data_IF_261414768919
#
_entry.id   IF_261414768919
#
_cell.length_a   1.000
_cell.length_b   1.000
_cell.length_c   1.000
_cell.angle_alpha   90.00
_cell.angle_beta   90.00
_cell.angle_gamma   90.00
#
_symmetry.space_group_name_H-M   'P 1'
#
loop_
_entity.id
_entity.type
_entity.pdbx_description
1 polymer ?
#
# COMPACT_ATOMS: atom_id res chain seq x y z
N UNK A 1 -34.30 7.99 -27.17
CA UNK A 1 -33.51 6.85 -27.55
C UNK A 1 -33.21 6.11 -26.16
N UNK A 2 -34.11 4.89 -26.16
CA UNK A 2 -33.69 4.41 -24.39
C UNK A 2 -33.10 3.26 -24.90
N UNK A 3 -32.07 3.03 -24.40
CA UNK A 3 -30.99 1.23 -24.57
C UNK A 3 -31.44 0.50 -23.15
N UNK A 4 -32.22 -0.58 -23.18
CA UNK A 4 -32.66 -1.60 -22.13
C UNK A 4 -31.25 -2.39 -21.87
N UNK A 5 -30.96 -2.94 -20.55
CA UNK A 5 -29.89 -3.30 -20.02
C UNK A 5 -30.25 -4.84 -20.32
N UNK A 6 -28.98 -5.70 -20.84
CA UNK A 6 -29.11 -7.50 -20.98
C UNK A 6 -28.60 -7.97 -19.60
N UNK A 7 -29.60 -8.48 -18.98
CA UNK A 7 -29.60 -9.87 -18.53
C UNK A 7 -28.49 -10.69 -18.26
N UNK A 8 -27.94 -10.82 -17.10
CA UNK A 8 -28.36 -11.79 -15.86
C UNK A 8 -28.06 -13.48 -16.37
N UNK A 9 -26.92 -13.55 -16.46
CA UNK A 9 -26.04 -14.93 -16.84
C UNK A 9 -25.18 -15.07 -15.82
N UNK A 10 -25.27 -15.34 -14.42
CA UNK A 10 -24.31 -15.96 -13.30
C UNK A 10 -24.96 -16.58 -12.01
N UNK A 11 -26.15 -16.72 -12.15
CA UNK A 11 -26.99 -17.72 -11.18
C UNK A 11 -26.89 -18.73 -11.21
N UNK A 12 -26.45 -19.58 -12.18
CA UNK A 12 -27.11 -21.19 -12.74
C UNK A 12 -26.15 -22.73 -12.63
N UNK A 13 -24.81 -22.41 -11.88
CA UNK A 13 -24.22 -23.48 -11.59
C UNK A 13 -23.41 -24.24 -10.25
N UNK A 14 -24.16 -23.77 -9.10
CA UNK A 14 -23.92 -24.45 -7.92
C UNK A 14 -24.31 -24.95 -7.21
N UNK A 15 -25.24 -26.19 -7.69
CA UNK A 15 -26.27 -26.87 -6.95
C UNK A 15 -26.03 -28.32 -6.80
N UNK A 16 -25.01 -28.99 -7.62
CA UNK A 16 -25.23 -30.62 -7.12
C UNK A 16 -23.42 -30.95 -7.88
N UNK A 17 -22.69 -29.92 -6.75
CA UNK A 17 -21.31 -30.63 -6.83
C UNK A 17 -20.40 -30.32 -5.81
N UNK A 18 -21.31 -30.09 -4.76
CA UNK A 18 -20.80 -29.63 -3.55
C UNK A 18 -20.11 -30.74 -2.79
N UNK A 19 -20.45 -32.21 -2.65
CA UNK A 19 -20.17 -32.88 -1.72
C UNK A 19 -18.31 -33.22 -2.20
N UNK A 20 -18.21 -33.54 -3.62
CA UNK A 20 -17.39 -34.12 -4.51
C UNK A 20 -16.11 -32.75 -4.62
N UNK A 21 -16.50 -31.28 -4.42
CA UNK A 21 -15.95 -30.65 -4.32
C UNK A 21 -14.76 -29.92 -3.29
N UNK A 22 -16.04 -30.55 -2.01
CA UNK A 22 -15.34 -29.98 -0.48
C UNK A 22 -14.15 -31.23 -0.30
N UNK A 23 -14.69 -32.68 -0.99
CA UNK A 23 -13.54 -33.60 -1.24
C UNK A 23 -12.24 -33.56 -1.65
N UNK A 24 -12.29 -33.55 -3.05
CA UNK A 24 -11.23 -32.94 -3.77
C UNK A 24 -10.35 -31.63 -3.13
N UNK A 25 -10.73 -30.64 -2.66
CA UNK A 25 -10.44 -29.39 -1.66
C UNK A 25 -9.90 -30.02 -0.08
N UNK A 26 -10.82 -30.64 0.45
CA UNK A 26 -9.70 -31.99 1.30
C UNK A 26 -8.80 -32.37 1.49
N UNK A 27 -8.83 -33.32 0.25
CA UNK A 27 -7.52 -33.85 -0.23
C UNK A 27 -6.32 -33.19 -0.92
N UNK A 28 -6.56 -32.45 -1.48
CA UNK A 28 -5.68 -31.62 -1.93
C UNK A 28 -4.94 -30.40 -0.76
N UNK A 29 -5.88 -30.37 0.41
CA UNK A 29 -4.71 -29.23 1.43
C UNK A 29 -4.31 -30.47 2.51
N UNK A 30 -4.85 -32.08 2.59
CA UNK A 30 -4.25 -32.92 2.88
C UNK A 30 -3.03 -32.96 2.45
N UNK A 31 -2.93 -33.02 1.33
CA UNK A 31 -2.03 -33.58 0.36
C UNK A 31 -0.85 -32.44 0.49
N UNK A 32 -0.73 -30.86 0.63
CA UNK A 32 -0.17 -29.83 0.83
C UNK A 32 0.72 -30.27 2.09
N UNK A 33 -0.02 -29.85 3.22
CA UNK A 33 0.14 -30.41 4.70
C UNK A 33 1.43 -31.92 5.09
N UNK A 34 0.85 -32.75 3.78
CA UNK A 34 1.71 -33.83 4.16
C UNK A 34 2.93 -33.38 3.41
N UNK A 35 3.17 -32.73 2.41
CA UNK A 35 4.38 -31.84 1.83
C UNK A 35 5.17 -31.42 2.80
N UNK A 36 4.67 -29.98 3.29
CA UNK A 36 5.38 -29.34 4.21
C UNK A 36 5.55 -30.24 5.48
N UNK A 37 4.87 -31.02 5.75
CA UNK A 37 5.68 -31.46 7.18
C UNK A 37 6.57 -32.54 6.31
N UNK A 38 6.78 -32.77 5.15
CA UNK A 38 7.98 -34.01 4.86
C UNK A 38 9.14 -32.45 4.50
N UNK A 39 8.75 -31.60 4.34
CA UNK A 39 10.27 -30.50 4.35
C UNK A 39 10.35 -30.26 5.65
N UNK A 40 9.40 -30.05 6.58
CA UNK A 40 10.01 -29.77 7.80
C UNK A 40 10.62 -30.36 8.35
N UNK A 41 10.07 -32.15 8.00
CA UNK A 41 10.96 -33.07 8.83
C UNK A 41 12.81 -33.64 8.45
N UNK A 42 12.82 -32.50 7.24
CA UNK A 42 14.46 -32.37 6.99
C UNK A 42 15.00 -31.37 7.64
N UNK A 43 16.18 -32.16 8.58
CA UNK A 43 16.67 -31.42 9.33
C UNK A 43 17.63 -30.88 8.06
N UNK A 44 17.73 -29.62 8.18
CA UNK A 44 18.49 -28.59 7.53
C UNK A 44 19.59 -28.31 8.78
N UNK A 45 20.94 -29.11 8.47
CA UNK A 45 21.86 -28.40 9.56
C UNK A 45 22.35 -26.63 9.15
N UNK A 46 21.54 -26.30 10.16
CA UNK A 46 21.07 -24.47 9.77
C UNK A 46 22.71 -24.33 11.62
N UNK A 47 23.45 -24.04 11.63
CA UNK A 47 24.37 -23.61 12.26
C UNK A 47 23.45 -22.30 12.85
N UNK A 48 23.61 -21.98 13.75
CA UNK A 48 22.74 -20.78 14.25
C UNK A 48 23.83 -20.05 14.45
N UNK A 49 24.13 -19.23 13.07
CA UNK A 49 24.66 -17.55 12.92
C UNK A 49 23.56 -16.50 13.27
N UNK A 50 24.00 -15.87 14.19
CA UNK A 50 23.17 -14.60 14.70
C UNK A 50 21.99 -14.31 13.79
N UNK A 51 21.12 -13.98 14.00
CA UNK A 51 20.09 -12.39 13.06
C UNK A 51 20.43 -11.77 12.84
N UNK A 52 21.09 -11.53 11.47
CA UNK A 52 21.34 -10.42 10.60
C UNK A 52 19.59 -10.60 9.52
N UNK A 53 18.94 -9.45 10.32
CA UNK A 53 17.50 -8.86 9.13
C UNK A 53 18.08 -8.84 8.51
N UNK A 54 17.27 -9.56 6.72
CA UNK A 54 17.44 -9.64 5.61
C UNK A 54 17.55 -8.50 5.30
N UNK A 55 19.25 -7.29 4.30
CA UNK A 55 18.48 -5.91 4.04
C UNK A 55 17.78 -6.11 3.15
N UNK A 56 17.06 -5.50 2.71
CA UNK A 56 15.80 -5.59 1.31
C UNK A 56 16.85 -4.93 1.10
N UNK A 57 16.29 -5.15 -0.97
CA UNK A 57 18.06 -4.64 -1.50
C UNK A 57 17.49 -2.96 -1.73
N UNK A 58 17.85 -1.84 -0.96
CA UNK A 58 17.67 -0.65 -0.76
C UNK A 58 19.02 0.19 -1.92
N UNK A 59 17.85 0.81 -3.02
CA UNK A 59 18.86 1.56 -3.72
C UNK A 59 19.84 2.68 -2.90
N UNK A 60 21.52 2.31 -3.67
CA UNK A 60 21.86 3.26 -3.01
C UNK A 60 22.19 4.89 -3.52
N UNK A 61 21.50 5.76 -2.29
CA UNK A 61 21.33 6.95 -2.65
C UNK A 61 20.83 8.03 -1.96
N UNK A 62 19.79 7.12 -1.11
CA UNK A 62 19.33 8.11 0.05
C UNK A 62 19.35 7.92 1.19
N UNK A 63 20.00 8.84 2.00
CA UNK A 63 20.36 8.36 3.45
C UNK A 63 19.01 8.41 4.31
N UNK A 64 18.39 7.02 4.49
CA UNK A 64 17.05 7.09 5.25
C UNK A 64 17.39 7.49 6.71
N UNK A 65 18.67 8.07 7.24
CA UNK A 65 18.92 8.89 8.70
C UNK A 65 17.66 9.47 8.53
N UNK A 66 16.45 9.14 9.23
CA UNK A 66 15.58 9.84 10.27
C UNK A 66 16.14 10.74 11.18
N UNK A 67 16.35 12.26 10.67
CA UNK A 67 16.98 13.21 12.33
C UNK A 67 16.29 12.99 12.98
N UNK A 68 17.08 12.81 14.22
CA UNK A 68 16.58 12.32 15.33
C UNK A 68 15.14 13.09 15.64
N UNK A 69 13.96 12.10 15.78
CA UNK A 69 12.82 12.98 16.17
C UNK A 69 11.86 12.86 14.90
N UNK A 70 12.31 12.85 13.17
CA UNK A 70 11.54 12.46 11.96
C UNK A 70 11.10 10.93 11.56
N UNK A 71 10.34 11.30 11.08
CA UNK A 71 9.67 9.82 10.84
C UNK A 71 9.51 9.55 9.03
N UNK A 72 9.58 9.04 8.44
CA UNK A 72 9.89 8.74 7.11
C UNK A 72 8.14 8.58 6.68
N UNK A 73 7.01 9.00 5.99
CA UNK A 73 6.16 8.73 5.84
C UNK A 73 5.64 8.90 4.26
N UNK A 74 5.20 7.53 3.72
CA UNK A 74 4.28 7.43 2.49
C UNK A 74 2.90 8.69 2.04
N UNK A 75 3.01 9.27 1.40
CA UNK A 75 1.65 9.94 1.49
C UNK A 75 0.76 9.77 -0.04
N UNK A 76 0.18 9.41 -0.58
CA UNK A 76 -0.53 10.17 -1.77
C UNK A 76 -1.41 11.02 -1.99
N UNK A 77 -0.79 11.50 -3.01
CA UNK A 77 -1.61 13.09 -3.09
C UNK A 77 -2.86 13.20 -3.85
N UNK A 78 -3.41 14.20 -3.67
CA UNK A 78 -5.14 14.07 -4.41
C UNK A 78 -4.94 14.65 -5.42
N UNK A 79 -3.90 15.33 -6.08
CA UNK A 79 -3.41 16.13 -7.12
C UNK A 79 -2.35 15.23 -7.56
N UNK A 80 -2.11 14.90 -9.23
CA UNK A 80 -1.00 14.40 -9.35
C UNK A 80 -0.22 15.29 -10.32
N UNK A 81 -0.60 16.82 -10.36
CA UNK A 81 -0.22 18.23 -10.97
C UNK A 81 0.82 18.51 -9.82
N UNK A 82 0.01 18.28 -8.12
CA UNK A 82 0.69 19.10 -7.11
C UNK A 82 2.08 18.34 -6.97
N UNK A 83 1.96 16.81 -7.42
CA UNK A 83 3.52 16.27 -7.23
C UNK A 83 4.78 16.73 -8.13
N UNK A 84 4.17 17.21 -9.61
CA UNK A 84 5.18 17.37 -10.28
C UNK A 84 6.16 18.97 -9.79
N UNK A 85 5.31 19.27 -8.73
CA UNK A 85 5.67 20.71 -8.64
C UNK A 85 6.93 20.75 -7.26
N UNK A 86 6.65 19.47 -6.61
CA UNK A 86 7.48 19.22 -5.93
C UNK A 86 9.19 18.81 -6.11
N UNK A 87 9.84 19.52 -5.01
CA UNK A 87 11.38 18.63 -5.10
C UNK A 87 11.77 18.20 -3.83
N UNK A 88 12.78 17.16 -3.71
CA UNK A 88 13.11 16.81 -2.94
C UNK A 88 14.22 17.77 -1.92
N UNK A 89 13.65 17.98 -0.36
CA UNK A 89 14.22 18.54 0.54
C UNK A 89 13.55 20.06 0.37
N UNK A 90 12.10 20.46 -0.22
CA UNK A 90 10.90 21.04 -0.64
C UNK A 90 10.10 20.89 1.24
N UNK A 91 10.01 22.10 1.74
CA UNK A 91 8.55 22.09 2.89
C UNK A 91 7.82 22.10 2.67
N UNK A 92 7.13 21.65 2.82
CA UNK A 92 5.04 21.65 2.91
C UNK A 92 4.27 21.46 4.25
N UNK A 93 3.21 21.98 3.91
CA UNK A 93 1.82 21.90 4.99
C UNK A 93 1.44 20.66 4.57
N UNK A 94 0.60 19.56 5.11
CA UNK A 94 0.24 18.36 4.74
C UNK A 94 -1.33 18.62 5.69
N UNK A 95 -2.54 18.57 4.10
CA UNK A 95 -3.32 18.71 4.81
C UNK A 95 -4.65 17.80 4.22
N UNK A 96 -5.81 17.75 5.25
CA UNK A 96 -6.75 16.56 4.83
C UNK A 96 -7.47 17.38 3.30
N UNK A 97 -7.49 16.22 2.53
CA UNK A 97 -8.55 16.93 1.25
C UNK A 97 -10.05 16.98 2.17
N UNK A 98 -10.53 17.89 1.84
CA UNK A 98 -11.93 17.89 2.21
C UNK A 98 -12.63 16.99 1.26
N UNK A 99 -13.11 15.66 2.26
CA UNK A 99 -14.25 14.84 2.21
C UNK A 99 -15.18 15.10 2.51
N UNK A 100 -16.50 15.40 2.15
CA UNK A 100 -17.69 16.35 2.88
C UNK A 100 -18.44 15.85 4.02
N UNK A 101 -17.92 14.79 4.45
CA UNK A 101 -17.93 14.86 5.93
C UNK A 101 -17.49 14.80 7.32
N UNK A 102 -15.69 15.32 6.60
CA UNK A 102 -14.70 15.76 7.85
C UNK A 102 -14.00 17.29 7.03
N UNK A 103 -14.03 18.26 8.42
CA UNK A 103 -13.40 19.37 8.37
C UNK A 103 -12.11 19.62 7.47
N UNK A 104 -11.49 20.18 6.63
CA UNK A 104 -10.37 20.59 6.38
C UNK A 104 -9.38 20.84 7.73
N UNK A 105 -8.34 19.92 7.98
CA UNK A 105 -7.63 20.04 9.14
C UNK A 105 -6.04 19.74 8.82
N UNK A 106 -4.89 19.99 9.14
CA UNK A 106 -3.90 20.22 9.00
C UNK A 106 -3.44 19.21 9.84
N UNK A 107 -2.35 18.07 9.38
CA UNK A 107 -1.93 17.09 9.38
C UNK A 107 -0.72 17.12 10.43
N UNK A 108 0.27 17.92 9.41
CA UNK A 108 1.64 18.62 9.55
C UNK A 108 2.10 19.54 9.23
N UNK A 109 2.60 20.18 9.86
CA UNK A 109 3.39 21.28 9.16
C UNK A 109 4.74 21.21 9.29
N UNK A 110 5.34 22.00 8.09
CA UNK A 110 6.76 21.96 7.96
C UNK A 110 7.44 20.38 7.84
N UNK A 111 6.44 19.67 6.99
CA UNK A 111 7.01 18.29 6.65
C UNK A 111 7.82 18.08 5.71
N UNK A 112 8.92 17.56 5.40
CA UNK A 112 10.17 17.88 4.05
C UNK A 112 10.01 16.88 3.41
N UNK A 113 9.67 17.21 2.08
CA UNK A 113 10.19 15.92 1.09
C UNK A 113 11.06 15.56 0.84
N UNK A 114 11.16 13.99 0.91
CA UNK A 114 12.27 12.81 0.80
C UNK A 114 12.37 12.85 -0.79
N UNK A 115 11.33 12.16 -0.89
CA UNK A 115 11.73 11.66 -2.44
C UNK A 115 9.82 11.64 -3.10
N UNK A 116 9.78 11.39 -4.35
CA UNK A 116 8.69 11.40 -4.93
C UNK A 116 8.49 10.63 -5.93
N UNK A 117 8.42 9.53 -5.76
CA UNK A 117 7.67 8.06 -6.79
C UNK A 117 6.68 8.49 -7.61
N UNK A 118 6.76 8.40 -8.82
CA UNK A 118 5.62 8.34 -9.79
C UNK A 118 4.34 7.68 -9.54
N UNK A 119 3.41 7.37 -10.18
CA UNK A 119 2.40 6.07 -10.01
C UNK A 119 2.79 5.00 -10.55
N UNK A 120 2.75 3.91 -10.35
CA UNK A 120 3.07 2.52 -11.09
C UNK A 120 2.27 2.53 -12.63
N UNK A 121 3.27 2.78 -13.57
CA UNK A 121 2.99 3.03 -14.91
C UNK A 121 2.13 1.24 -14.98
N UNK A 122 0.99 1.43 -15.58
CA UNK A 122 0.22 -0.24 -15.83
C UNK A 122 -0.78 -0.63 -14.95
N UNK A 123 -1.45 0.13 -13.96
CA UNK A 123 -2.21 -0.11 -13.24
C UNK A 123 -3.96 -0.59 -14.32
N UNK A 124 -4.31 -1.68 -14.17
CA UNK A 124 -5.17 -2.00 -15.13
C UNK A 124 -6.27 -1.55 -15.02
N UNK A 125 -6.60 -1.02 -15.71
CA UNK A 125 -7.86 -0.37 -15.40
C UNK A 125 -9.02 -1.21 -15.74
N UNK A 126 -8.62 -2.34 -15.50
CA UNK A 126 -9.60 -3.73 -15.64
C UNK A 126 -10.20 -4.53 -14.12
N UNK A 127 -9.28 -3.98 -12.98
CA UNK A 127 -9.17 -4.22 -11.60
C UNK A 127 -9.64 -3.34 -10.50
N UNK A 128 -10.30 -2.17 -11.46
CA UNK A 128 -11.53 -1.44 -10.69
C UNK A 128 -10.44 -0.15 -9.46
N UNK A 129 -9.49 -0.83 -9.54
CA UNK A 129 -8.06 -0.09 -8.08
C UNK A 129 -8.47 1.37 -8.93
N UNK A 130 -8.94 2.28 -8.46
CA UNK A 130 -8.53 3.94 -8.66
C UNK A 130 -6.86 4.11 -8.33
N UNK A 131 -7.14 5.29 -9.71
CA UNK A 131 -5.15 4.82 -10.01
C UNK A 131 -4.67 5.67 -9.11
N UNK A 132 -4.30 5.45 -7.79
CA UNK A 132 -3.54 5.59 -6.59
C UNK A 132 -3.00 6.61 -7.35
N UNK A 133 -2.91 8.30 -6.78
CA UNK A 133 -2.14 9.30 -7.48
C UNK A 133 -0.83 9.25 -6.85
N UNK A 134 0.40 9.68 -6.98
CA UNK A 134 1.73 9.68 -6.97
C UNK A 134 2.23 9.31 -5.67
N UNK A 135 3.22 8.86 -5.40
CA UNK A 135 3.26 8.76 -4.00
C UNK A 135 4.45 9.54 -3.47
N UNK A 136 3.99 10.19 -2.56
CA UNK A 136 5.45 10.97 -1.87
C UNK A 136 5.97 10.56 -0.28
N UNK A 137 7.16 11.01 -0.50
CA UNK A 137 7.88 10.20 0.94
C UNK A 137 8.45 11.60 1.58
N UNK A 138 7.62 11.71 2.85
CA UNK A 138 8.09 13.19 3.51
C UNK A 138 8.60 12.58 4.78
N UNK A 139 9.02 13.33 5.52
CA UNK A 139 9.48 13.34 6.44
C UNK A 139 8.70 14.11 7.65
N UNK A 140 8.43 13.71 8.38
CA UNK A 140 7.37 14.60 9.55
C UNK A 140 8.04 13.91 10.90
N UNK A 141 7.05 14.97 12.18
CA UNK A 141 8.07 14.52 13.44
C UNK A 141 7.38 12.90 13.74
N UNK A 142 7.80 12.50 14.52
CA UNK A 142 7.62 11.04 14.83
C UNK A 142 6.00 10.66 15.43
N UNK A 143 6.31 11.86 16.40
CA UNK A 143 4.85 11.54 17.01
C UNK A 143 3.31 11.59 16.54
N UNK A 144 3.76 12.28 15.26
CA UNK A 144 2.36 12.60 14.57
C UNK A 144 2.68 11.31 12.82
N UNK A 145 3.57 10.97 13.33
CA UNK A 145 3.88 9.85 11.66
C UNK A 145 2.99 8.72 11.68
N UNK A 146 2.41 8.55 12.34
CA UNK A 146 1.34 6.92 12.06
C UNK A 146 -0.22 7.52 11.64
N UNK A 147 -0.61 8.93 12.87
CA UNK A 147 -1.59 9.63 12.30
C UNK A 147 -1.71 9.89 10.95
N UNK A 148 -0.74 10.74 10.12
CA UNK A 148 -0.58 11.31 8.83
C UNK A 148 -0.46 9.43 8.17
N UNK A 149 0.33 9.13 8.16
CA UNK A 149 0.53 7.51 7.47
C UNK A 149 -1.32 6.57 7.83
N UNK A 150 -1.59 6.68 8.66
CA UNK A 150 -3.51 6.13 9.15
C UNK A 150 -3.95 7.25 8.31
N UNK A 151 -3.89 7.96 8.07
CA UNK A 151 -5.17 9.29 7.02
C UNK A 151 -4.92 8.68 5.75
N UNK A 152 -3.50 8.73 5.17
CA UNK A 152 -2.89 8.82 3.78
C UNK A 152 -3.10 7.55 3.63
N UNK A 153 -3.87 6.70 3.68
CA UNK A 153 -4.28 5.12 3.63
C UNK A 153 -5.78 5.03 3.50
N UNK A 154 -6.67 6.18 3.41
CA UNK A 154 -8.45 6.54 3.81
C UNK A 154 -8.50 7.34 2.93
N UNK A 155 -7.87 8.54 2.76
CA UNK A 155 -7.96 9.71 1.63
C UNK A 155 -6.99 10.34 1.32
N UNK A 156 -6.84 10.56 0.01
CA UNK A 156 -5.90 11.25 -0.75
C UNK A 156 -5.73 12.78 0.40
N UNK A 157 -4.15 12.56 0.07
CA UNK A 157 -3.99 14.02 1.17
C UNK A 157 -3.55 15.03 -0.02
N UNK A 158 -3.54 16.88 0.67
CA UNK A 158 -3.21 18.14 -0.55
C UNK A 158 -1.88 18.18 0.45
N UNK A 159 -1.22 19.25 -0.26
CA UNK A 159 -0.03 19.37 0.13
C UNK A 159 -0.14 21.12 0.16
N UNK A 160 0.13 22.23 1.30
CA UNK A 160 1.01 23.68 0.48
C UNK A 160 1.99 24.14 0.62
N UNK A 161 2.85 24.71 -0.77
CA UNK A 161 4.05 25.09 -0.39
C UNK A 161 3.82 26.22 0.33
N UNK A 162 5.65 26.48 0.48
CA UNK A 162 6.27 27.18 1.08
C UNK A 162 7.11 28.01 0.68
#
# INVERSE_FOLDING_TARGET
>A
MRFPPRSSWHRFRFRLRTRRFLLIRRALAVGLLLLAAALALRPTAATPTSAEPARARASPGVPLSGAAGLSTVPVHLADASVAALLTPGMRVDVVTAEDGYSPRKVLASMATVIDIRPPPEGGSQLTGTESKGPLVLIAVPTEIATEVAALSLRNPVAVTLR
#
